data_IF_026864467648
#
_entry.id   IF_026864467648
#
_cell.length_a   1.000
_cell.length_b   1.000
_cell.length_c   1.000
_cell.angle_alpha   90.00
_cell.angle_beta   90.00
_cell.angle_gamma   90.00
#
_symmetry.space_group_name_H-M   'P 1'
#
loop_
_entity.id
_entity.type
_entity.pdbx_description
1 polymer ?
#
# COMPACT_ATOMS: atom_id res chain seq x y z
N UNK A 1 12.64 -10.10 19.26
CA UNK A 1 12.27 -9.48 18.51
C UNK A 1 11.58 -8.22 19.60
N UNK A 2 11.18 -6.98 19.86
CA UNK A 2 10.31 -6.77 20.41
C UNK A 2 9.09 -6.87 20.55
N UNK A 3 8.16 -7.28 21.02
CA UNK A 3 6.49 -7.28 21.32
C UNK A 3 5.73 -6.53 20.66
N UNK A 4 5.26 -7.10 19.23
CA UNK A 4 4.81 -5.94 18.28
C UNK A 4 3.23 -5.75 18.69
N UNK A 5 2.76 -6.13 19.71
CA UNK A 5 1.49 -6.21 20.33
C UNK A 5 1.16 -4.11 20.37
N UNK A 6 0.90 -3.55 19.74
CA UNK A 6 0.50 -1.87 20.30
C UNK A 6 -1.19 -2.31 20.86
N UNK A 7 -1.28 -2.19 22.02
CA UNK A 7 -2.49 -2.41 22.32
C UNK A 7 -3.38 -1.60 22.11
N UNK A 8 -4.56 -2.12 22.26
CA UNK A 8 -5.95 -1.10 21.93
C UNK A 8 -5.74 -0.47 23.46
N UNK A 9 -5.28 0.82 22.75
CA UNK A 9 -5.84 2.12 24.03
C UNK A 9 -4.57 2.46 24.37
N UNK A 10 -3.14 2.77 23.72
CA UNK A 10 -2.38 3.39 24.04
C UNK A 10 -2.32 4.48 23.07
N UNK A 11 -1.86 5.93 23.64
CA UNK A 11 -2.14 7.02 22.79
C UNK A 11 -0.97 7.26 21.49
N UNK A 12 -1.65 6.97 20.32
CA UNK A 12 -1.26 6.61 19.38
C UNK A 12 0.03 7.77 18.95
N UNK A 13 1.66 7.31 18.91
CA UNK A 13 2.59 7.74 18.36
C UNK A 13 2.81 8.16 16.91
N UNK A 14 1.62 8.11 16.60
CA UNK A 14 1.62 8.52 14.81
C UNK A 14 0.47 9.77 15.20
N UNK A 15 0.54 10.74 14.21
CA UNK A 15 -0.28 11.76 14.18
C UNK A 15 -1.60 11.90 12.90
N UNK A 16 -2.69 10.99 13.07
CA UNK A 16 -2.90 10.38 11.81
C UNK A 16 -3.65 11.41 10.99
N UNK A 17 -3.93 11.42 10.02
CA UNK A 17 -4.81 12.02 8.73
C UNK A 17 -6.16 12.45 9.15
N UNK A 18 -7.09 13.46 9.61
CA UNK A 18 -8.22 14.04 9.81
C UNK A 18 -8.59 13.12 10.83
N UNK A 19 -8.01 13.19 12.29
CA UNK A 19 -8.36 12.45 13.44
C UNK A 19 -8.94 13.63 14.50
N UNK A 20 -9.62 12.62 15.15
CA UNK A 20 -10.09 13.73 16.39
C UNK A 20 -8.68 13.50 17.83
N UNK A 21 -7.96 14.33 18.86
CA UNK A 21 -7.24 13.76 19.41
C UNK A 21 -7.53 13.01 20.55
N UNK A 22 -8.34 13.19 20.53
CA UNK A 22 -9.28 12.40 21.76
C UNK A 22 -9.90 10.90 21.70
N UNK A 23 -9.26 10.52 20.16
CA UNK A 23 -9.65 8.83 19.68
C UNK A 23 -8.38 8.34 19.97
N UNK A 24 -8.25 6.81 19.89
CA UNK A 24 -7.48 6.20 19.71
C UNK A 24 -7.59 4.91 18.34
N UNK A 25 -6.20 5.22 18.32
CA UNK A 25 -6.68 4.58 16.67
C UNK A 25 -6.66 2.61 16.94
N UNK A 26 -7.26 2.37 15.44
CA UNK A 26 -7.04 0.78 15.78
C UNK A 26 -6.22 0.29 15.09
N UNK A 27 -5.62 -0.71 15.29
CA UNK A 27 -4.25 -1.44 15.27
C UNK A 27 -5.05 -2.40 13.86
N UNK A 28 -4.10 -2.81 12.84
CA UNK A 28 -4.72 -3.97 12.13
C UNK A 28 -2.99 -4.55 11.35
N UNK A 29 -2.62 -5.45 12.06
CA UNK A 29 -1.41 -6.23 11.90
C UNK A 29 -1.63 -7.14 10.46
N UNK A 30 -2.44 -7.46 10.25
CA UNK A 30 -2.35 -8.59 8.87
C UNK A 30 -3.63 -8.05 8.25
N UNK A 31 -3.43 -9.13 7.17
CA UNK A 31 -4.84 -8.61 5.87
C UNK A 31 -4.60 -10.33 4.58
N UNK A 32 -6.10 -10.81 4.69
CA UNK A 32 -5.57 -11.21 3.36
C UNK A 32 -6.78 -11.05 2.08
N UNK A 33 -6.86 -11.41 0.89
CA UNK A 33 -7.90 -11.55 -0.23
C UNK A 33 -8.74 -9.83 0.51
N UNK A 34 -10.07 -9.91 0.75
CA UNK A 34 -10.47 -9.12 0.86
C UNK A 34 -11.22 -8.96 2.38
N UNK A 35 -9.76 -9.16 3.46
CA UNK A 35 -10.25 -8.98 4.44
C UNK A 35 -9.00 -8.55 5.39
N UNK A 36 -9.25 -7.81 6.29
CA UNK A 36 -7.87 -7.31 7.37
C UNK A 36 -8.57 -7.84 9.10
N UNK A 37 -7.72 -8.56 9.57
CA UNK A 37 -7.46 -8.71 11.03
C UNK A 37 -6.77 -7.66 11.77
N UNK A 38 -7.61 -7.37 12.95
CA UNK A 38 -7.37 -6.38 14.04
C UNK A 38 -6.33 -6.99 14.82
N UNK A 39 -6.40 -6.37 16.24
CA UNK A 39 -5.03 -7.29 16.49
C UNK A 39 -5.46 -7.19 17.98
N UNK A 40 -7.06 -7.10 18.06
CA UNK A 40 -7.84 -8.01 19.14
C UNK A 40 -8.33 -9.88 18.72
N UNK A 41 -8.04 -9.99 17.15
CA UNK A 41 -8.12 -10.66 16.44
C UNK A 41 -9.50 -10.86 15.92
N UNK A 42 -10.50 -9.41 15.90
CA UNK A 42 -11.66 -9.60 15.02
C UNK A 42 -11.55 -9.39 13.53
N UNK A 43 -12.10 -10.17 12.40
CA UNK A 43 -12.01 -9.84 11.29
C UNK A 43 -13.24 -9.17 10.66
N UNK A 44 -12.56 -8.02 9.68
CA UNK A 44 -13.34 -7.12 9.24
C UNK A 44 -13.19 -7.30 7.38
N UNK A 45 -14.43 -7.52 6.85
CA UNK A 45 -14.59 -6.97 5.26
C UNK A 45 -14.11 -5.81 4.79
N UNK A 46 -13.28 -5.53 3.86
CA UNK A 46 -12.72 -4.15 3.60
C UNK A 46 -13.52 -4.04 2.30
N UNK A 47 -14.60 -3.33 2.66
CA UNK A 47 -15.58 -3.20 1.29
C UNK A 47 -14.99 -2.21 0.51
N UNK A 48 -14.27 -0.99 1.45
CA UNK A 48 -13.88 0.12 0.00
C UNK A 48 -12.35 0.07 -0.15
N UNK A 49 -11.84 -1.05 -0.35
CA UNK A 49 -10.44 -1.07 -0.57
C UNK A 49 -9.17 -0.46 0.37
N UNK A 50 -9.59 -0.12 1.45
CA UNK A 50 -9.19 0.63 2.18
C UNK A 50 -9.38 2.09 1.60
N UNK A 51 -8.82 2.74 1.59
CA UNK A 51 -8.30 4.08 0.77
C UNK A 51 -8.87 4.57 -0.84
N UNK A 52 -9.24 3.83 -1.28
CA UNK A 52 -10.24 3.40 -2.59
C UNK A 52 -8.76 2.69 -3.42
N UNK A 53 -7.81 1.93 -3.06
CA UNK A 53 -6.49 1.34 -3.53
C UNK A 53 -6.19 0.04 -3.39
N UNK A 54 -6.42 -0.90 -2.77
CA UNK A 54 -6.41 -1.93 -2.35
C UNK A 54 -7.07 -2.77 -3.73
N UNK A 55 -7.05 -2.47 -5.14
CA UNK A 55 -7.54 -3.09 -5.78
C UNK A 55 -7.44 -4.48 -5.99
N UNK A 56 -6.55 -4.49 -6.34
CA UNK A 56 -5.95 -6.75 -6.10
C UNK A 56 -5.87 -7.27 -5.23
N UNK A 57 -6.29 -6.66 -4.08
CA UNK A 57 -6.93 -7.49 -2.89
C UNK A 57 -5.26 -7.04 -1.94
N UNK A 58 -5.63 -7.77 -0.32
CA UNK A 58 -4.59 -7.82 0.51
C UNK A 58 -3.44 -9.03 -0.21
N UNK A 59 -2.48 -8.97 -0.32
CA UNK A 59 -2.05 -10.74 0.18
C UNK A 59 -1.40 -11.19 -1.44
N UNK A 60 -1.39 -10.21 -2.38
CA UNK A 60 -1.73 -10.81 -4.16
C UNK A 60 -0.30 -11.69 -4.18
N UNK A 61 0.08 -12.35 -4.29
CA UNK A 61 1.28 -13.25 -4.57
C UNK A 61 2.19 -12.47 -5.78
N UNK A 62 1.02 -12.53 -6.67
CA UNK A 62 1.99 -12.12 -8.08
C UNK A 62 2.67 -10.49 -8.14
N UNK A 63 1.80 -9.66 -6.97
CA UNK A 63 2.60 -8.49 -6.96
C UNK A 63 3.46 -8.34 -5.91
N UNK A 64 3.61 -9.21 -4.96
CA UNK A 64 4.69 -9.60 -3.48
C UNK A 64 5.87 -10.06 -4.36
N UNK A 65 5.81 -10.80 -5.08
CA UNK A 65 6.65 -11.71 -6.01
C UNK A 65 7.53 -10.82 -6.45
N UNK A 66 6.95 -9.96 -7.84
CA UNK A 66 7.38 -9.22 -8.57
C UNK A 66 8.27 -7.98 -7.55
N UNK A 67 7.47 -7.41 -6.58
CA UNK A 67 7.88 -6.21 -5.63
C UNK A 67 9.24 -7.12 -5.26
N UNK A 68 9.50 -8.13 -4.94
CA UNK A 68 10.82 -8.91 -4.53
C UNK A 68 11.65 -8.65 -5.41
N UNK A 69 11.50 -9.74 -6.34
CA UNK A 69 12.18 -9.60 -7.86
C UNK A 69 12.41 -8.25 -7.74
N UNK A 70 12.22 -7.28 -7.90
CA UNK A 70 12.76 -5.99 -8.18
C UNK A 70 13.26 -5.23 -7.23
N UNK A 71 13.37 -5.62 -6.16
CA UNK A 71 13.78 -4.98 -4.66
C UNK A 71 15.33 -5.74 -4.62
N UNK A 72 15.76 -6.79 -5.17
CA UNK A 72 16.95 -7.72 -4.84
C UNK A 72 17.96 -7.40 -5.94
N UNK A 73 17.35 -6.52 -7.30
CA UNK A 73 17.69 -5.80 -8.28
C UNK A 73 18.54 -4.64 -7.83
N UNK A 74 17.29 -3.44 -7.70
CA UNK A 74 17.61 -1.96 -7.15
C UNK A 74 16.20 -1.46 -6.55
N UNK A 75 16.07 -0.80 -5.66
CA UNK A 75 15.06 -0.16 -5.01
C UNK A 75 14.24 0.79 -5.63
N UNK A 76 15.38 1.89 -6.47
CA UNK A 76 14.98 3.46 -6.80
C UNK A 76 16.03 3.41 -7.80
N UNK A 77 15.64 4.21 -9.11
CA UNK A 77 16.27 4.48 -9.43
C UNK A 77 15.35 6.21 -9.97
N UNK A 78 16.10 7.53 -10.31
CA UNK A 78 15.85 8.66 -10.46
C UNK A 78 14.71 8.34 -12.12
N UNK A 79 13.36 9.30 -12.26
CA UNK A 79 13.07 8.93 -13.34
C UNK A 79 13.76 9.69 -14.78
N UNK A 80 14.91 10.23 -14.84
CA UNK A 80 15.77 10.66 -16.00
C UNK A 80 16.29 9.37 -16.41
N UNK A 81 16.30 8.16 -15.95
CA UNK A 81 16.94 6.87 -16.55
C UNK A 81 15.67 6.13 -17.18
N UNK A 82 16.25 4.92 -17.86
CA UNK A 82 15.17 3.75 -18.38
C UNK A 82 15.80 2.44 -17.15
N UNK A 83 14.47 2.05 -17.22
CA UNK A 83 14.82 0.62 -16.47
C UNK A 83 14.09 -0.71 -17.44
N UNK A 84 14.45 -1.49 -16.81
CA UNK A 84 14.01 -2.53 -17.63
C UNK A 84 12.43 -3.02 -17.31
N UNK A 85 12.00 -2.50 -16.29
CA UNK A 85 10.68 -2.52 -15.73
C UNK A 85 9.90 -1.41 -16.12
N UNK A 86 10.34 -0.15 -16.56
CA UNK A 86 9.63 1.17 -17.01
C UNK A 86 9.20 0.90 -18.34
N UNK A 87 10.61 0.13 -19.03
CA UNK A 87 10.33 -0.50 -20.33
C UNK A 87 9.28 -1.30 -20.61
N UNK A 88 8.95 -2.52 -20.10
CA UNK A 88 7.60 -2.93 -20.04
C UNK A 88 6.41 -2.66 -20.22
N UNK A 89 6.65 -1.96 -18.91
CA UNK A 89 5.04 -0.89 -18.58
C UNK A 89 4.89 -0.10 -19.52
N UNK A 90 5.96 0.55 -20.47
CA UNK A 90 5.32 1.32 -21.64
C UNK A 90 5.09 0.36 -22.79
N UNK A 91 5.27 -0.38 -22.87
CA UNK A 91 5.01 -1.11 -23.79
C UNK A 91 3.39 -2.09 -23.96
N UNK A 92 2.89 -1.94 -22.73
CA UNK A 92 1.47 -2.39 -22.26
C UNK A 92 0.50 -1.47 -22.79
N UNK A 93 0.52 -1.25 -24.37
CA UNK A 93 -0.50 -0.25 -24.78
C UNK A 93 -2.00 0.50 -23.95
N UNK A 94 -2.76 -1.07 -23.49
CA UNK A 94 -4.09 -0.40 -22.68
C UNK A 94 -3.69 0.63 -21.64
N UNK A 95 -2.77 -0.18 -20.36
CA UNK A 95 -2.76 0.73 -19.37
C UNK A 95 -2.55 2.28 -19.98
N UNK A 96 -1.95 2.48 -21.01
CA UNK A 96 -0.86 4.04 -20.77
C UNK A 96 -2.18 5.06 -21.38
N UNK A 97 -3.21 4.58 -22.13
CA UNK A 97 -4.29 5.07 -22.93
C UNK A 97 -5.14 6.03 -21.64
N UNK A 98 -4.41 5.41 -20.75
CA UNK A 98 -5.76 6.64 -19.36
C UNK A 98 -4.52 7.31 -18.58
N UNK A 99 -3.22 7.50 -19.13
CA UNK A 99 -2.55 8.50 -18.22
C UNK A 99 -1.26 9.10 -19.06
N UNK A 100 -1.80 9.73 -20.12
CA UNK A 100 -0.82 10.18 -21.03
C UNK A 100 -0.54 11.55 -20.54
N UNK A 101 -0.48 12.12 -19.27
CA UNK A 101 0.38 12.90 -18.63
C UNK A 101 0.44 13.13 -17.30
N UNK A 102 1.31 11.40 -17.14
CA UNK A 102 1.70 11.06 -15.61
C UNK A 102 3.28 10.97 -15.38
N UNK A 103 3.44 12.62 -15.09
CA UNK A 103 4.69 12.74 -14.30
C UNK A 103 4.57 11.75 -13.17
N UNK A 104 5.34 10.85 -12.73
CA UNK A 104 5.25 9.84 -11.52
C UNK A 104 5.15 10.76 -10.06
N UNK A 105 3.96 11.62 -9.81
CA UNK A 105 3.76 12.27 -8.67
C UNK A 105 2.87 10.65 -7.62
N UNK A 106 4.04 11.21 -6.69
CA UNK A 106 3.51 10.45 -5.43
C UNK A 106 2.45 10.07 -5.10
N UNK A 107 2.13 10.92 -5.12
CA UNK A 107 -0.21 11.07 -4.63
C UNK A 107 -0.78 12.07 -5.14
N UNK A 108 -1.79 12.36 -5.67
CA UNK A 108 -2.71 13.35 -5.85
C UNK A 108 -2.85 14.01 -4.94
N UNK A 109 -2.43 14.77 -4.38
CA UNK A 109 -3.01 16.30 -3.19
C UNK A 109 -2.71 17.24 -4.28
N UNK A 110 -3.69 17.66 -4.19
CA UNK A 110 -4.18 19.19 -4.56
C UNK A 110 -3.98 20.13 -3.86
#
# INVERSE_FOLDING_TARGET
>A
MPDESIGQNEPSANIPHWYAPSKTSMTIPDGDGTRVVADDGTEYLDFVSQHYCVNASHGNEAIVDAMKEQLERIQYVSSAKRTPARARLSEDRELIRVRYAMFPCYSTSR
#
